data_IF_287125876711
#
_entry.id   IF_287125876711
#
_cell.length_a   1.000
_cell.length_b   1.000
_cell.length_c   1.000
_cell.angle_alpha   90.00
_cell.angle_beta   90.00
_cell.angle_gamma   90.00
#
_symmetry.space_group_name_H-M   'P 1'
#
loop_
_entity.id
_entity.type
_entity.pdbx_description
1 polymer ?
#
# COMPACT_ATOMS: atom_id res chain seq x y z
N UNK A 1 11.10 -4.17 -18.74
CA UNK A 1 9.54 -4.33 -18.45
C UNK A 1 9.15 -2.60 -17.58
N UNK A 2 7.82 -2.64 -18.35
CA UNK A 2 7.29 -1.63 -16.97
C UNK A 2 6.34 -2.13 -16.46
N UNK A 3 6.24 -2.18 -15.08
CA UNK A 3 4.60 -2.11 -14.33
C UNK A 3 4.37 -1.20 -14.21
N UNK A 4 2.74 -1.55 -14.29
CA UNK A 4 1.87 -0.99 -14.12
C UNK A 4 1.68 -0.57 -12.52
N UNK A 5 1.34 0.12 -12.09
CA UNK A 5 1.07 0.46 -10.58
C UNK A 5 -0.48 1.18 -10.13
N UNK A 6 -0.70 0.43 -9.43
CA UNK A 6 -1.84 0.50 -8.14
C UNK A 6 -1.38 1.14 -6.87
N UNK A 7 -2.37 2.42 -6.45
CA UNK A 7 -1.69 2.43 -5.00
C UNK A 7 -3.10 2.51 -4.33
N UNK A 8 -3.31 2.62 -2.67
CA UNK A 8 -4.29 2.58 -2.27
C UNK A 8 -3.95 3.54 -0.83
N UNK A 9 -4.76 4.60 -0.44
CA UNK A 9 -4.32 5.59 0.61
C UNK A 9 -3.30 5.91 0.42
N UNK A 10 -2.97 6.74 -0.95
CA UNK A 10 -1.90 7.31 -1.29
C UNK A 10 -1.53 8.39 -1.10
N UNK A 11 -2.18 9.23 -0.14
CA UNK A 11 -1.82 10.17 0.42
C UNK A 11 -1.37 11.34 -0.53
N UNK A 12 -0.49 12.18 -0.22
CA UNK A 12 0.09 13.36 -1.01
C UNK A 12 1.05 12.71 -2.27
N UNK A 13 1.08 11.71 -2.21
CA UNK A 13 2.19 10.66 -3.18
C UNK A 13 3.53 9.98 -3.03
N UNK A 14 3.42 10.20 -1.33
CA UNK A 14 5.22 9.60 -0.90
C UNK A 14 5.67 8.95 -1.93
N UNK A 15 4.61 7.40 -1.42
CA UNK A 15 5.29 6.04 -2.05
C UNK A 15 5.31 6.21 -3.87
N UNK A 16 4.26 6.99 -4.54
CA UNK A 16 4.34 7.14 -5.71
C UNK A 16 5.47 7.99 -6.62
N UNK A 17 5.83 9.33 -5.50
CA UNK A 17 7.27 9.51 -5.81
C UNK A 17 8.17 8.86 -5.85
N UNK A 18 8.40 8.00 -5.27
CA UNK A 18 9.66 6.77 -4.85
C UNK A 18 9.34 5.85 -6.04
N UNK A 19 8.12 5.43 -6.47
CA UNK A 19 7.93 4.15 -7.41
C UNK A 19 8.10 4.86 -9.21
N UNK A 20 7.63 6.29 -8.94
CA UNK A 20 8.05 7.06 -10.39
C UNK A 20 9.49 7.55 -10.97
N UNK A 21 10.43 7.23 -9.53
CA UNK A 21 11.85 7.78 -9.63
C UNK A 21 12.33 6.52 -9.50
N UNK A 22 11.81 4.96 -9.57
CA UNK A 22 12.75 3.50 -9.53
C UNK A 22 12.71 3.23 -10.75
N UNK A 23 14.38 2.78 -11.32
CA UNK A 23 14.71 2.86 -12.33
C UNK A 23 15.86 1.66 -12.72
N UNK A 24 15.71 0.54 -12.97
CA UNK A 24 16.86 -0.57 -12.96
C UNK A 24 17.36 -0.85 -14.47
N UNK A 25 18.89 -0.57 -14.67
CA UNK A 25 19.10 -1.41 -16.02
C UNK A 25 20.09 -2.35 -15.64
N UNK A 26 19.28 -3.30 -16.26
CA UNK A 26 20.81 -4.77 -16.25
C UNK A 26 21.53 -4.75 -17.51
N UNK A 27 22.68 -5.12 -17.18
CA UNK A 27 23.96 -5.58 -18.15
C UNK A 27 23.24 -5.57 -19.87
N UNK A 28 22.60 -6.51 -19.44
CA UNK A 28 22.09 -6.77 -20.60
C UNK A 28 20.96 -6.29 -21.74
N UNK A 29 21.06 -4.77 -20.92
CA UNK A 29 19.92 -3.51 -21.87
C UNK A 29 18.65 -3.52 -21.14
N UNK A 30 17.91 -4.96 -20.35
CA UNK A 30 17.18 -4.38 -19.87
C UNK A 30 16.82 -3.60 -18.66
N UNK A 31 15.51 -2.48 -18.60
CA UNK A 31 15.36 -1.69 -17.91
C UNK A 31 14.06 -2.10 -17.71
N UNK A 32 14.35 -1.60 -16.21
CA UNK A 32 12.69 -1.75 -15.26
C UNK A 32 12.27 -0.51 -15.03
N UNK A 33 11.44 -0.38 -14.90
CA UNK A 33 10.47 1.21 -14.39
C UNK A 33 9.45 1.23 -13.75
N UNK A 34 8.68 1.50 -13.36
CA UNK A 34 7.44 2.00 -12.83
C UNK A 34 6.58 3.13 -13.47
N UNK A 35 5.57 2.46 -14.04
CA UNK A 35 4.48 3.64 -14.18
C UNK A 35 2.79 3.66 -13.40
N UNK A 36 2.68 4.65 -13.19
CA UNK A 36 1.31 4.88 -12.66
C UNK A 36 -0.06 4.76 -12.93
N UNK A 37 -0.71 3.95 -12.74
CA UNK A 37 -2.35 3.72 -13.47
C UNK A 37 -3.40 3.97 -12.71
N UNK A 38 -3.44 4.16 -11.64
CA UNK A 38 -4.54 4.73 -10.83
C UNK A 38 -4.06 4.85 -9.71
N UNK A 39 -4.51 5.71 -8.39
CA UNK A 39 -3.79 5.77 -6.83
C UNK A 39 -5.25 6.66 -6.62
N UNK A 40 -5.76 5.75 -5.06
CA UNK A 40 -6.74 6.50 -4.22
C UNK A 40 -6.54 6.85 -2.93
N UNK A 41 -7.58 8.12 -2.29
CA UNK A 41 -7.39 8.31 -1.37
C UNK A 41 -9.22 8.85 -0.83
N UNK A 42 -9.34 9.45 0.17
CA UNK A 42 -10.53 9.99 0.69
C UNK A 42 -10.72 11.11 0.75
N UNK A 43 -9.39 11.81 1.28
CA UNK A 43 -9.07 12.99 1.48
C UNK A 43 -8.11 13.36 0.57
N UNK A 44 -9.34 14.95 -0.24
CA UNK A 44 -9.69 15.69 -1.39
C UNK A 44 -8.27 16.85 -1.37
N UNK A 45 -7.67 17.31 -0.10
CA UNK A 45 -6.54 17.71 -0.61
C UNK A 45 -5.37 16.97 -0.50
N UNK A 46 -5.37 15.66 -0.24
CA UNK A 46 -4.47 15.17 -0.58
C UNK A 46 -4.54 14.24 -1.97
N UNK A 47 -5.72 13.98 -2.61
CA UNK A 47 -5.91 13.67 -4.26
C UNK A 47 -5.26 15.17 -4.99
N UNK A 48 -5.66 16.43 -4.37
CA UNK A 48 -5.69 17.41 -5.15
C UNK A 48 -3.83 17.56 -5.43
N UNK A 49 -3.22 17.00 -4.09
CA UNK A 49 -1.85 17.11 -4.18
C UNK A 49 -1.08 16.47 -5.05
N UNK A 50 -2.23 14.98 -4.89
CA UNK A 50 -1.05 13.52 -5.81
C UNK A 50 -1.41 14.18 -7.32
N UNK A 51 -2.19 14.71 -7.77
CA UNK A 51 -2.52 14.99 -8.99
C UNK A 51 -1.76 16.20 -9.87
N UNK A 52 -1.54 16.67 -8.94
CA UNK A 52 -0.78 18.23 -9.11
C UNK A 52 0.63 17.16 -9.00
N UNK A 53 1.59 16.52 -8.56
CA UNK A 53 2.47 16.33 -8.59
C UNK A 53 3.51 15.14 -8.90
N UNK A 54 2.36 14.09 -9.28
CA UNK A 54 2.50 12.88 -9.45
C UNK A 54 1.98 12.46 -11.11
N UNK A 55 1.05 12.99 -10.90
CA UNK A 55 -0.20 12.77 -12.47
C UNK A 55 -0.86 12.81 -12.55
N UNK A 56 -1.81 13.88 -13.66
CA UNK A 56 -3.08 14.47 -13.55
C UNK A 56 -4.26 13.39 -13.88
N UNK A 57 -5.31 13.93 -13.09
CA UNK A 57 -6.18 12.49 -12.81
C UNK A 57 -6.43 11.02 -12.95
N UNK A 58 -5.54 10.79 -12.06
CA UNK A 58 -4.57 9.62 -11.35
C UNK A 58 -5.21 9.00 -9.90
N UNK A 59 -5.30 9.89 -9.27
CA UNK A 59 -5.69 9.77 -8.11
C UNK A 59 -7.11 9.92 -7.98
N UNK A 60 -8.11 9.26 -7.82
CA UNK A 60 -9.64 8.58 -7.49
C UNK A 60 -9.67 9.53 -6.18
N UNK A 61 -10.46 10.58 -5.50
CA UNK A 61 -11.27 10.93 -4.92
C UNK A 61 -12.54 9.82 -4.06
N UNK A 62 -11.92 8.82 -3.61
CA UNK A 62 -13.10 8.00 -2.45
C UNK A 62 -12.43 7.41 -1.35
N UNK A 63 -13.68 7.20 -0.90
CA UNK A 63 -13.75 6.27 0.55
C UNK A 63 -13.75 4.95 -0.73
N UNK A 64 -12.47 4.25 -0.35
CA UNK A 64 -11.79 2.95 -0.50
C UNK A 64 -12.85 1.69 -0.59
N UNK A 65 -13.96 2.19 0.65
CA UNK A 65 -14.98 0.97 1.20
C UNK A 65 -16.63 1.16 0.01
N UNK A 66 -16.15 2.65 -0.94
CA UNK A 66 -17.24 2.73 -2.00
C UNK A 66 -16.98 2.52 -3.59
N UNK A 67 -15.18 1.99 -3.58
CA UNK A 67 -14.08 1.85 -4.64
C UNK A 67 -14.70 0.70 -5.48
N UNK A 68 -15.34 1.16 -6.37
CA UNK A 68 -15.15 -0.18 -7.67
C UNK A 68 -13.85 -0.57 -7.97
N UNK A 69 -13.54 -1.84 -7.18
CA UNK A 69 -12.05 -2.52 -7.50
C UNK A 69 -12.22 -3.15 -8.51
N UNK A 70 -13.03 -3.03 -9.28
CA UNK A 70 -13.68 -4.25 -10.30
C UNK A 70 -12.96 -3.17 -11.69
N UNK A 71 -13.38 -2.14 -12.00
CA UNK A 71 -14.09 -1.38 -12.45
C UNK A 71 -12.80 -0.56 -13.01
N UNK A 72 -11.50 -0.87 -11.64
CA UNK A 72 -9.98 -0.47 -12.07
C UNK A 72 -9.12 -0.79 -13.16
N UNK A 73 -7.90 0.11 -13.74
CA UNK A 73 -7.41 -0.56 -15.34
C UNK A 73 -6.39 -1.40 -14.06
N UNK A 74 -6.20 -2.40 -15.31
CA UNK A 74 -5.15 -3.66 -14.75
C UNK A 74 -3.62 -3.20 -14.33
N UNK A 75 -3.21 -3.73 -13.12
CA UNK A 75 -2.10 -3.52 -12.29
C UNK A 75 -0.71 -4.27 -12.91
N UNK A 76 -0.18 -4.34 -12.64
CA UNK A 76 1.35 -5.19 -12.28
C UNK A 76 1.83 -5.06 -10.56
N UNK A 77 1.84 -3.99 -10.13
CA UNK A 77 2.28 -3.52 -9.17
C UNK A 77 1.12 -3.00 -8.22
N UNK A 78 1.59 -3.26 -7.09
CA UNK A 78 0.38 -2.48 -6.13
C UNK A 78 1.23 -2.13 -4.49
N UNK A 79 0.93 -0.75 -4.21
CA UNK A 79 0.96 -0.46 -2.63
C UNK A 79 0.10 -0.29 -1.81
N UNK A 80 0.00 0.10 -0.93
CA UNK A 80 -0.96 0.75 0.09
C UNK A 80 -0.63 0.83 1.61
N UNK A 81 -0.90 1.86 2.12
CA UNK A 81 -0.45 2.27 3.66
C UNK A 81 -1.41 1.88 4.16
N UNK A 82 -2.17 0.75 4.97
CA UNK A 82 -3.23 1.26 5.40
C UNK A 82 -3.18 1.80 6.85
N UNK A 83 -4.42 2.38 7.19
CA UNK A 83 -4.88 3.00 8.66
C UNK A 83 -4.18 2.52 9.33
N UNK A 84 -3.88 2.28 10.67
CA UNK A 84 -3.05 1.35 12.19
C UNK A 84 -4.40 1.82 13.32
N UNK A 85 -4.72 2.92 12.94
CA UNK A 85 -6.00 3.43 14.41
C UNK A 85 -6.50 2.95 15.05
N UNK A 86 -6.76 1.77 14.83
CA UNK A 86 -7.59 0.94 15.75
C UNK A 86 -6.53 -0.32 16.46
N UNK A 87 -5.67 0.38 15.72
CA UNK A 87 -4.25 -0.79 16.88
C UNK A 87 -3.75 -0.20 17.63
N UNK A 88 -3.48 1.19 17.48
CA UNK A 88 -2.56 1.39 18.42
C UNK A 88 -2.97 2.46 19.29
N UNK A 89 -4.00 2.92 19.70
CA UNK A 89 -4.71 3.71 21.00
C UNK A 89 -5.89 3.22 21.10
N UNK A 90 -6.90 2.83 22.31
CA UNK A 90 -7.49 2.52 22.99
C UNK A 90 -8.43 1.14 22.93
N UNK A 91 -8.26 0.23 23.76
CA UNK A 91 -9.32 0.00 24.38
C UNK A 91 -10.02 -1.72 24.00
N UNK A 92 -9.16 -2.84 24.65
CA UNK A 92 -9.69 -4.47 24.92
C UNK A 92 -11.20 -4.82 24.27
N UNK A 93 -11.57 -4.07 23.13
CA UNK A 93 -12.93 -4.87 22.96
C UNK A 93 -13.80 -4.45 21.45
N UNK A 94 -12.62 -3.58 20.39
CA UNK A 94 -13.27 -3.64 19.19
C UNK A 94 -12.24 -4.55 17.67
N UNK A 95 -10.96 -5.12 18.39
CA UNK A 95 -10.22 -5.81 17.18
C UNK A 95 -10.66 -5.16 15.76
N UNK A 96 -10.66 -6.32 15.26
CA UNK A 96 -11.31 -6.67 13.36
C UNK A 96 -12.42 -6.24 13.26
N UNK A 97 -13.36 -5.63 14.43
CA UNK A 97 -14.81 -4.91 14.16
C UNK A 97 -14.94 -3.32 14.25
N UNK A 98 -13.50 -2.49 14.54
CA UNK A 98 -13.11 -1.30 14.30
C UNK A 98 -13.32 -0.74 13.00
N UNK A 99 -13.59 0.53 13.01
CA UNK A 99 -13.67 1.18 11.54
C UNK A 99 -12.49 0.96 10.51
N UNK A 100 -11.49 1.11 11.34
CA UNK A 100 -10.31 1.34 11.08
C UNK A 100 -9.26 -0.07 10.94
N UNK A 101 -9.55 -1.06 11.30
CA UNK A 101 -9.26 -2.26 11.30
C UNK A 101 -9.32 -3.10 10.59
N UNK A 102 -10.23 -3.45 9.74
CA UNK A 102 -10.54 -3.80 8.22
C UNK A 102 -10.30 -3.07 7.06
N UNK A 103 -9.58 -2.11 7.32
CA UNK A 103 -9.03 -1.91 5.61
C UNK A 103 -7.93 -1.99 5.37
N UNK A 104 -7.22 -2.68 5.83
CA UNK A 104 -6.51 -3.66 5.13
C UNK A 104 -6.96 -4.51 3.96
N UNK A 105 -7.96 -4.90 4.46
CA UNK A 105 -8.76 -6.63 3.60
C UNK A 105 -9.39 -5.52 2.08
N UNK A 106 -8.83 -4.51 1.93
CA UNK A 106 -9.34 -3.54 0.83
C UNK A 106 -8.19 -3.66 -0.16
N UNK A 107 -6.69 -3.66 0.52
CA UNK A 107 -5.51 -4.35 -0.14
C UNK A 107 -5.67 -5.72 -0.54
N UNK A 108 -6.20 -6.98 0.48
CA UNK A 108 -6.72 -8.22 0.07
C UNK A 108 -7.47 -8.51 -1.58
N UNK A 109 -8.70 -7.09 -1.60
CA UNK A 109 -9.19 -7.51 -2.80
C UNK A 109 -9.00 -7.01 -3.80
N UNK A 110 -7.98 -5.88 -3.56
CA UNK A 110 -6.84 -5.53 -4.92
C UNK A 110 -6.10 -6.74 -5.38
N UNK A 111 -5.63 -7.41 -4.41
CA UNK A 111 -4.73 -8.35 -4.48
C UNK A 111 -5.43 -9.31 -5.11
N UNK A 112 -6.69 -10.18 -4.56
CA UNK A 112 -7.01 -10.79 -5.15
C UNK A 112 -7.75 -10.82 -6.78
N UNK A 113 -7.97 -9.54 -7.12
CA UNK A 113 -8.43 -9.51 -8.41
C UNK A 113 -7.63 -9.03 -9.24
N UNK A 114 -6.62 -8.40 -9.13
CA UNK A 114 -5.58 -7.79 -10.04
C UNK A 114 -4.34 -8.77 -10.19
N UNK A 115 -4.51 -9.46 -9.46
CA UNK A 115 -2.90 -10.19 -9.00
C UNK A 115 -1.71 -9.53 -9.52
N UNK A 116 -1.16 -8.51 -8.75
CA UNK A 116 -0.13 -7.78 -9.18
C UNK A 116 0.98 -8.59 -9.17
N UNK A 117 2.26 -8.78 -9.80
CA UNK A 117 3.22 -9.43 -9.53
C UNK A 117 3.99 -9.49 -8.49
N UNK A 118 3.44 -8.09 -7.64
CA UNK A 118 4.80 -7.84 -6.63
C UNK A 118 3.54 -6.67 -5.60
N UNK A 119 3.45 -6.52 -4.25
CA UNK A 119 3.18 -5.93 -3.79
C UNK A 119 4.33 -4.89 -2.70
N UNK A 120 3.45 -3.81 -2.45
CA UNK A 120 4.24 -3.27 -0.41
C UNK A 120 3.24 -3.04 0.00
N UNK A 121 3.09 -3.36 1.29
CA UNK A 121 2.45 -3.02 2.16
C UNK A 121 2.77 -1.86 3.38
N UNK A 122 2.47 -1.01 3.40
CA UNK A 122 4.07 0.03 5.13
C UNK A 122 2.38 0.12 6.10
N UNK A 123 3.14 0.44 6.72
CA UNK A 123 2.54 0.23 8.22
C UNK A 123 3.11 0.64 9.23
N UNK A 124 3.15 1.24 10.56
CA UNK A 124 3.95 1.92 11.83
C UNK A 124 4.43 0.87 12.53
N UNK A 125 5.47 0.90 12.86
CA UNK A 125 6.52 -0.47 13.67
C UNK A 125 5.90 -1.28 14.67
N UNK A 126 4.75 -0.21 15.24
CA UNK A 126 3.99 -0.85 16.82
C UNK A 126 3.17 -1.77 15.93
N UNK A 127 2.71 -2.06 15.04
CA UNK A 127 1.89 -2.90 14.51
C UNK A 127 2.21 -4.51 15.23
N UNK A 128 3.66 -4.76 15.41
CA UNK A 128 4.31 -6.12 15.53
C UNK A 128 4.01 -6.29 16.90
N UNK A 129 3.55 -5.51 17.80
CA UNK A 129 2.78 -5.56 19.33
C UNK A 129 1.75 -6.33 19.00
N UNK A 130 1.04 -5.26 18.40
CA UNK A 130 -0.61 -5.43 18.63
C UNK A 130 -0.78 -6.79 18.94
N UNK A 131 -2.18 -6.41 20.24
CA UNK A 131 -3.10 -8.11 20.39
C UNK A 131 -1.75 -8.82 20.60
N UNK A 132 -0.76 -9.27 20.98
CA UNK A 132 0.20 -10.08 21.26
C UNK A 132 0.85 -10.65 19.97
N UNK A 133 0.53 -9.12 18.82
CA UNK A 133 1.18 -9.97 17.31
C UNK A 133 -0.11 -11.11 16.35
N UNK A 134 -1.39 -11.01 17.22
CA UNK A 134 -2.00 -11.92 16.42
C UNK A 134 -2.51 -10.94 15.80
N UNK A 135 -2.73 -9.81 15.60
CA UNK A 135 -3.33 -9.07 14.51
C UNK A 135 -2.18 -9.41 13.37
N UNK A 136 -0.94 -8.49 13.59
CA UNK A 136 0.50 -8.96 12.85
C UNK A 136 0.07 -10.69 11.90
N UNK A 137 0.31 -11.30 12.39
CA UNK A 137 0.44 -12.60 12.02
C UNK A 137 -1.04 -12.71 11.21
N UNK A 138 -2.23 -12.34 11.53
CA UNK A 138 -3.53 -12.79 10.86
C UNK A 138 -3.32 -11.75 9.54
N UNK A 139 -3.18 -10.54 9.87
CA UNK A 139 -2.70 -9.74 8.61
C UNK A 139 -1.71 -10.12 7.37
N UNK A 140 -0.37 -11.11 7.74
CA UNK A 140 0.19 -11.76 7.17
C UNK A 140 -0.23 -12.84 6.56
N UNK A 141 -1.01 -13.56 7.24
CA UNK A 141 -1.40 -14.86 6.78
C UNK A 141 -2.18 -14.32 5.59
N UNK A 142 -3.35 -13.36 5.74
CA UNK A 142 -4.49 -12.80 4.67
C UNK A 142 -4.36 -12.46 3.71
N UNK A 143 -2.58 -11.71 3.28
CA UNK A 143 -1.65 -11.31 2.38
C UNK A 143 -1.19 -12.08 1.40
N UNK A 144 -0.13 -13.71 2.42
CA UNK A 144 -0.12 -14.38 1.77
C UNK A 144 -0.69 -15.66 0.87
N UNK A 145 -1.96 -15.80 1.15
CA UNK A 145 -3.30 -16.66 0.89
C UNK A 145 -3.94 -15.17 -0.33
N UNK A 146 -3.49 -14.19 -0.39
CA UNK A 146 -4.30 -13.56 -1.72
C UNK A 146 -3.81 -14.04 -3.08
N UNK A 147 -4.52 -13.35 -4.10
CA UNK A 147 -4.28 -13.57 -5.47
C UNK A 147 -4.39 -15.17 -5.53
N UNK A 148 -4.59 -15.54 -6.64
CA UNK A 148 -4.75 -16.75 -7.33
C UNK A 148 -3.38 -17.89 -6.76
N UNK A 149 -2.30 -17.07 -6.98
CA UNK A 149 -0.86 -18.42 -6.40
C UNK A 149 -0.89 -18.34 -4.86
N UNK A 150 -1.27 -17.06 -4.96
CA UNK A 150 -0.48 -16.89 -3.23
C UNK A 150 0.89 -15.77 -3.43
N UNK A 151 1.34 -14.99 -2.49
CA UNK A 151 2.32 -14.76 -1.89
C UNK A 151 3.34 -14.73 -1.01
N UNK A 152 4.38 -14.50 -1.57
CA UNK A 152 5.48 -14.83 -0.63
C UNK A 152 5.60 -13.59 -0.05
N UNK A 153 5.52 -13.93 1.55
CA UNK A 153 5.37 -12.35 2.52
C UNK A 153 7.05 -12.06 2.88
N UNK A 154 7.52 -11.31 2.85
CA UNK A 154 9.28 -10.55 3.60
C UNK A 154 8.54 -9.47 4.50
N UNK A 155 8.30 -9.59 5.49
CA UNK A 155 8.11 -7.87 6.08
C UNK A 155 10.02 -7.76 6.69
N UNK A 156 10.07 -6.38 6.41
CA UNK A 156 11.06 -5.89 6.94
C UNK A 156 10.79 -4.69 8.00
N UNK A 157 11.80 -4.75 8.66
CA UNK A 157 11.73 -2.86 9.39
C UNK A 157 12.67 -2.37 8.56
N UNK A 158 12.74 -1.03 8.50
CA UNK A 158 13.52 -0.03 7.86
C UNK A 158 13.25 1.31 8.62
N UNK A 159 14.36 1.68 9.09
CA UNK A 159 14.63 2.93 9.84
C UNK A 159 15.11 3.81 9.21
N UNK A 160 14.48 5.52 8.91
CA UNK A 160 15.02 6.28 7.70
C UNK A 160 16.17 6.61 8.15
N UNK A 161 16.64 6.80 9.41
CA UNK A 161 18.12 7.32 9.61
C UNK A 161 18.93 6.33 9.06
N UNK A 162 18.73 5.29 8.39
CA UNK A 162 19.60 4.49 8.05
C UNK A 162 19.64 4.45 6.63
N UNK A 163 18.82 5.40 6.20
CA UNK A 163 18.58 5.58 4.42
C UNK A 163 18.78 7.44 4.54
N UNK A 164 19.91 7.51 5.39
CA UNK A 164 20.07 9.38 4.82
C UNK A 164 18.96 10.13 5.35
N UNK A 165 17.59 9.74 5.78
CA UNK A 165 16.75 10.76 6.23
C UNK A 165 16.77 10.86 7.22
N UNK A 166 16.94 12.11 7.77
CA UNK A 166 17.21 12.52 9.27
C UNK A 166 16.06 12.65 10.50
N UNK A 167 15.17 11.73 10.39
CA UNK A 167 13.85 11.97 11.16
C UNK A 167 13.66 10.28 11.51
N UNK A 168 13.33 10.36 12.81
CA UNK A 168 13.79 9.24 13.51
C UNK A 168 12.56 8.21 13.32
N UNK A 169 12.30 7.56 12.22
CA UNK A 169 10.51 6.75 11.83
C UNK A 169 11.25 5.12 11.46
N UNK A 170 10.34 4.34 12.23
CA UNK A 170 10.74 2.84 12.23
C UNK A 170 9.15 2.61 11.94
#
# INVERSE_FOLDING_TARGET
>A
MIFKFGELYCGPGGLSLGAGMALVKKKNGEIFKISHSWANDFDQDACDTYNKNIGKDLAICKDVRKLDIVALPKIDAFAFGFPCNDFSIVGEQNGFNGNFGPLYTYGTKVLNHHNPKWFIAENVGGITSVNEGKAFRKILKSMAGAGNMGYTIVPHLYKFEEYSVPQKRH
#
